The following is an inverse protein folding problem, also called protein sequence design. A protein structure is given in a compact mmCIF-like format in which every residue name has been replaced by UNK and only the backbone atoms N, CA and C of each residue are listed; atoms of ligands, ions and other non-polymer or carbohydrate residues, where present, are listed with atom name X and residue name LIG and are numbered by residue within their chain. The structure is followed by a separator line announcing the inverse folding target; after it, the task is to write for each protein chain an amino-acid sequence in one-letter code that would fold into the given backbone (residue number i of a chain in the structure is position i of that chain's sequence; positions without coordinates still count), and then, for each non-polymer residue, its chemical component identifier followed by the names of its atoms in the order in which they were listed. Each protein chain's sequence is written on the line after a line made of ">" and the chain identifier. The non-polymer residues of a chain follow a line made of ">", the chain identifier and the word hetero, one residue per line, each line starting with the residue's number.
data_IF_957966374011
#
_entry.id   IF_957966374011
#
_cell.length_a   1.000
_cell.length_b   1.000
_cell.length_c   1.000
_cell.angle_alpha   90.00
_cell.angle_beta   90.00
_cell.angle_gamma   90.00
#
_symmetry.space_group_name_H-M   'P 1'
#
loop_
_entity.id
_entity.type
_entity.pdbx_description
1 polymer ?
#
# COMPACT_ATOMS: atom_id res chain seq x y z
N UNK A 1 14.20 4.94 13.94
CA UNK A 1 13.39 6.31 13.21
C UNK A 1 12.80 6.51 12.28
N UNK A 2 11.64 6.27 11.56
CA UNK A 2 11.77 6.09 10.29
C UNK A 2 11.18 7.73 9.80
N UNK A 3 11.86 7.89 8.67
CA UNK A 3 11.70 9.47 8.31
C UNK A 3 10.62 9.50 7.68
N UNK A 4 10.40 10.86 7.38
CA UNK A 4 9.04 11.07 6.30
C UNK A 4 8.58 9.87 4.93
N UNK A 5 10.32 10.73 4.38
CA UNK A 5 10.56 10.01 3.38
C UNK A 5 10.56 8.29 3.14
N UNK A 6 10.77 7.61 4.15
CA UNK A 6 10.43 6.09 4.89
C UNK A 6 9.07 5.65 4.78
N UNK A 7 8.40 6.62 5.25
CA UNK A 7 6.77 6.23 5.32
C UNK A 7 5.99 6.60 4.22
N UNK A 8 6.55 7.78 3.18
CA UNK A 8 6.27 7.42 1.78
C UNK A 8 6.43 6.74 0.78
N UNK A 9 7.58 6.09 0.68
CA UNK A 9 8.07 4.56 0.54
C UNK A 9 7.79 3.41 0.63
N UNK A 10 7.72 3.27 2.06
CA UNK A 10 6.83 2.68 2.62
C UNK A 10 5.27 2.46 1.75
N UNK A 11 4.65 3.62 1.59
CA UNK A 11 3.49 3.87 1.21
C UNK A 11 3.31 2.60 -0.32
N UNK A 12 4.41 3.03 -1.10
CA UNK A 12 4.42 2.97 -2.28
C UNK A 12 4.34 1.47 -2.22
N UNK A 13 5.47 1.10 -1.71
CA UNK A 13 6.23 -0.44 -1.78
C UNK A 13 5.28 -1.50 -1.11
N UNK A 14 4.02 -1.35 -0.40
CA UNK A 14 2.98 -2.08 0.23
C UNK A 14 1.93 -1.99 -0.29
N UNK A 15 1.67 -1.19 -1.61
CA UNK A 15 0.48 -1.12 -2.24
C UNK A 15 0.41 -2.58 -3.04
N UNK A 16 1.16 -3.08 -3.69
CA UNK A 16 1.16 -4.17 -4.58
C UNK A 16 0.60 -5.45 -3.60
N UNK A 17 1.13 -5.61 -2.12
CA UNK A 17 0.17 -6.47 -1.23
C UNK A 17 -0.83 -5.97 -0.35
N UNK A 18 -0.97 -5.18 -0.57
CA UNK A 18 -2.74 -4.72 -0.21
C UNK A 18 -3.50 -4.48 -1.31
N UNK A 19 -3.57 -4.70 -2.82
CA UNK A 19 -4.05 -5.09 -3.95
C UNK A 19 -4.45 -6.77 -4.11
N UNK A 20 -3.11 -7.44 -3.39
CA UNK A 20 -3.11 -9.02 -3.44
C UNK A 20 -4.16 -9.37 -2.38
N UNK A 21 -4.22 -8.54 -0.91
CA UNK A 21 -4.68 -8.93 -0.13
C UNK A 21 -6.13 -8.49 -0.59
N UNK A 22 -7.08 -7.65 -1.32
CA UNK A 22 -7.77 -7.22 -1.82
C UNK A 22 -8.25 -8.70 -2.50
N UNK A 23 -7.97 -9.25 -3.22
CA UNK A 23 -8.14 -10.58 -4.65
C UNK A 23 -7.97 -11.58 -3.87
N UNK A 24 -7.34 -11.75 -2.74
CA UNK A 24 -6.87 -13.37 -2.33
C UNK A 24 -7.79 -13.28 -1.07
N UNK A 25 -8.51 -14.81 -0.93
CA UNK A 25 -9.06 -15.53 0.14
C UNK A 25 -7.86 -16.22 0.61
N UNK A 26 -7.38 -15.60 1.29
CA UNK A 26 -6.02 -16.70 2.60
C UNK A 26 -6.89 -18.05 3.11
N UNK A 27 -6.24 -19.20 1.64
CA UNK A 27 -5.43 -20.10 3.20
C UNK A 27 -4.47 -20.21 3.30
N UNK A 28 -4.03 -20.58 4.45
CA UNK A 28 -2.79 -20.48 5.19
C UNK A 28 -2.00 -21.71 4.98
N UNK A 29 -1.64 -22.46 4.13
CA UNK A 29 -0.81 -23.56 4.30
C UNK A 29 0.69 -23.64 3.73
N UNK A 30 1.97 -23.79 4.52
CA UNK A 30 3.23 -23.87 4.67
C UNK A 30 4.06 -25.03 4.48
N UNK A 31 5.15 -25.33 4.04
CA UNK A 31 5.61 -24.84 2.55
C UNK A 31 6.04 -25.58 1.59
N UNK A 32 6.44 -24.91 0.78
CA UNK A 32 7.65 -25.01 -0.58
C UNK A 32 8.51 -23.90 -1.27
N UNK A 33 10.01 -24.57 -0.99
CA UNK A 33 11.35 -23.87 -1.19
C UNK A 33 11.80 -22.75 -2.45
N UNK A 34 11.31 -22.70 -2.87
CA UNK A 34 10.82 -21.37 -3.85
C UNK A 34 9.70 -21.72 -4.51
N UNK A 35 8.64 -20.38 -4.61
CA UNK A 35 6.88 -20.22 -4.16
C UNK A 35 7.01 -20.35 -5.61
N UNK A 36 7.37 -19.36 -6.43
CA UNK A 36 6.70 -18.74 -7.63
C UNK A 36 6.58 -19.77 -8.74
N UNK A 37 7.42 -20.94 -9.11
CA UNK A 37 7.54 -21.84 -9.83
C UNK A 37 6.89 -22.59 -9.74
N UNK A 38 6.25 -23.28 -8.32
CA UNK A 38 5.56 -24.30 -8.26
C UNK A 38 3.68 -23.45 -8.52
N UNK A 39 3.60 -22.83 -7.81
CA UNK A 39 2.35 -21.79 -8.14
C UNK A 39 2.00 -21.87 -9.74
N UNK A 40 3.01 -21.31 -10.78
CA UNK A 40 2.46 -21.14 -11.76
C UNK A 40 1.90 -22.87 -12.58
N UNK A 41 2.39 -23.58 -12.37
CA UNK A 41 2.27 -24.49 -12.89
C UNK A 41 1.34 -25.00 -11.88
N UNK A 42 1.17 -24.76 -11.13
CA UNK A 42 -0.81 -25.26 -10.36
C UNK A 42 -1.61 -24.48 -10.64
N UNK A 43 -1.53 -22.69 -11.03
CA UNK A 43 -2.32 -21.96 -11.27
C UNK A 43 -2.88 -22.48 -13.24
N UNK A 44 -2.12 -22.70 -13.87
CA UNK A 44 -2.56 -22.87 -15.11
C UNK A 44 -3.99 -24.05 -14.78
N UNK A 45 -3.41 -25.14 -14.06
CA UNK A 45 -4.66 -26.64 -14.08
C UNK A 45 -6.02 -25.96 -13.42
N UNK A 46 -5.36 -25.12 -12.55
CA UNK A 46 -6.86 -24.17 -11.65
C UNK A 46 -7.39 -23.54 -12.29
N UNK A 47 -6.93 -22.47 -12.90
CA UNK A 47 -7.78 -21.91 -14.30
C UNK A 47 -8.54 -22.46 -14.77
N UNK A 48 -8.40 -23.70 -15.32
CA UNK A 48 -9.44 -24.63 -15.99
C UNK A 48 -10.35 -25.43 -15.46
N UNK A 49 -10.43 -25.95 -14.23
CA UNK A 49 -11.01 -26.08 -13.32
C UNK A 49 -11.54 -25.14 -12.19
N UNK A 50 -11.38 -24.17 -12.03
CA UNK A 50 -12.11 -22.87 -12.07
C UNK A 50 -13.15 -21.86 -12.68
N UNK A 51 -12.68 -22.51 -14.75
CA UNK A 51 -13.89 -21.66 -15.47
C UNK A 51 -14.86 -23.08 -15.39
N UNK A 52 -14.34 -24.30 -15.15
CA UNK A 52 -15.95 -25.26 -14.95
C UNK A 52 -16.67 -24.99 -13.71
N UNK A 53 -15.87 -24.70 -12.88
CA UNK A 53 -16.48 -24.61 -11.36
C UNK A 53 -17.45 -23.07 -11.22
N UNK A 54 -16.92 -21.87 -12.06
CA UNK A 54 -17.55 -20.81 -11.92
C UNK A 54 -19.02 -20.92 -12.90
N UNK A 55 -18.78 -21.61 -13.62
CA UNK A 55 -19.79 -21.83 -14.82
C UNK A 55 -21.04 -22.41 -13.91
N UNK A 56 -20.73 -24.02 -12.85
CA UNK A 56 -21.72 -24.16 -12.50
C UNK A 56 -22.00 -23.37 -11.38
N UNK A 57 -21.20 -22.72 -10.77
CA UNK A 57 -21.83 -21.59 -9.42
C UNK A 57 -22.60 -20.81 -9.93
N UNK A 58 -22.25 -20.19 -11.59
CA UNK A 58 -23.42 -19.09 -11.54
C UNK A 58 -24.93 -20.04 -12.13
N UNK A 59 -24.52 -21.02 -12.74
CA UNK A 59 -26.53 -21.27 -12.85
C UNK A 59 -26.67 -21.99 -11.07
N UNK A 60 -25.85 -21.95 -9.91
CA UNK A 60 -26.82 -21.94 -8.63
C UNK A 60 -27.16 -20.57 -8.06
N UNK A 61 -26.33 -19.42 -8.93
CA UNK A 61 -26.61 -18.01 -8.55
C UNK A 61 -27.98 -17.52 -8.90
N UNK A 62 -28.24 -18.30 -9.75
CA UNK A 62 -29.60 -18.32 -10.38
C UNK A 62 -30.94 -19.05 -9.84
N UNK A 63 -30.39 -19.31 -8.78
CA UNK A 63 -31.63 -20.05 -8.35
C UNK A 63 -32.35 -19.04 -6.94
N UNK A 64 -33.37 -19.06 -7.12
CA UNK A 64 -34.55 -17.94 -6.39
C UNK A 64 -34.57 -18.22 -4.96
N UNK A 65 -34.37 -19.34 -4.62
CA UNK A 65 -34.36 -20.37 -3.46
C UNK A 65 -33.14 -19.96 -2.29
N UNK A 66 -32.20 -19.60 -2.42
CA UNK A 66 -31.15 -19.06 -1.54
C UNK A 66 -31.12 -18.02 -0.65
N UNK A 67 -31.86 -18.60 0.65
CA UNK A 67 -31.64 -17.68 1.59
C UNK A 67 -30.25 -18.09 2.37
N UNK A 68 -29.49 -17.32 2.59
CA UNK A 68 -28.26 -17.03 3.12
C UNK A 68 -27.31 -16.24 3.57
N UNK A 69 -26.34 -15.64 4.43
CA UNK A 69 -25.30 -14.63 4.89
C UNK A 69 -24.26 -14.86 3.88
N UNK A 70 -24.24 -14.57 2.50
CA UNK A 70 -23.01 -14.84 1.36
C UNK A 70 -21.86 -14.06 2.36
N UNK A 71 -20.79 -14.98 2.31
CA UNK A 71 -19.22 -14.67 2.46
C UNK A 71 -18.67 -13.22 1.50
N UNK A 72 -18.30 -12.57 2.16
CA UNK A 72 -18.22 -10.89 0.92
C UNK A 72 -17.00 -11.40 0.30
N UNK A 73 -16.74 -11.16 -0.89
CA UNK A 73 -15.55 -11.90 -1.55
C UNK A 73 -14.09 -11.34 -1.27
N UNK A 74 -14.47 -10.18 -0.44
CA UNK A 74 -13.45 -9.04 -0.35
C UNK A 74 -13.01 -8.55 0.75
N UNK A 75 -11.90 -8.80 1.78
CA UNK A 75 -11.82 -8.10 3.01
C UNK A 75 -12.16 -6.19 3.02
N UNK A 76 -13.04 -6.22 3.16
CA UNK A 76 -13.77 -4.79 3.10
C UNK A 76 -12.62 -3.71 4.02
N UNK A 77 -12.24 -4.37 5.26
CA UNK A 77 -11.45 -3.66 5.91
C UNK A 77 -9.79 -3.31 4.85
N UNK A 78 -9.43 -3.75 4.21
CA UNK A 78 -8.53 -3.42 3.51
C UNK A 78 -8.98 -2.63 2.27
N UNK A 79 -9.93 -3.10 1.67
CA UNK A 79 -10.64 -2.04 0.62
C UNK A 79 -11.08 -0.33 1.40
N UNK A 80 -11.46 -0.19 2.79
CA UNK A 80 -11.90 0.77 3.43
C UNK A 80 -10.56 1.56 3.60
N UNK A 81 -9.34 0.96 3.82
CA UNK A 81 -8.07 1.33 3.97
C UNK A 81 -7.54 2.33 2.95
N UNK A 82 -7.54 1.07 2.05
CA UNK A 82 -7.23 1.75 0.85
C UNK A 82 -7.63 2.87 0.08
N UNK A 83 -9.10 2.93 0.25
CA UNK A 83 -9.70 3.68 -0.05
C UNK A 83 -9.35 5.59 0.69
N UNK A 84 -9.58 5.18 2.11
CA UNK A 84 -9.26 6.16 2.82
C UNK A 84 -7.79 6.99 2.53
N UNK A 85 -7.04 5.79 2.60
CA UNK A 85 -5.02 6.43 2.17
C UNK A 85 -5.23 6.89 0.97
N UNK A 86 -5.43 6.35 -0.28
CA UNK A 86 -5.62 7.23 -2.00
C UNK A 86 -6.46 8.42 -1.54
N UNK A 87 -7.65 8.20 -0.84
CA UNK A 87 -8.16 9.75 -0.72
C UNK A 87 -7.27 10.86 -0.35
N UNK A 88 -7.07 11.09 1.56
CA UNK A 88 -6.29 11.84 1.67
C UNK A 88 -4.80 12.01 0.84
N UNK A 89 -3.77 10.50 0.61
CA UNK A 89 -3.27 11.34 0.01
C UNK A 89 -3.00 12.25 -1.41
N UNK A 90 -3.68 11.71 -2.37
CA UNK A 90 -3.79 12.63 -3.50
C UNK A 90 -4.54 13.64 -2.90
N UNK A 91 -5.47 14.31 -1.83
CA UNK A 91 -5.86 15.73 -1.73
C UNK A 91 -4.59 16.33 -0.99
N UNK A 92 -4.17 15.67 -0.35
CA UNK A 92 -2.83 16.06 -0.13
C UNK A 92 -1.57 16.48 -1.12
N UNK A 93 -1.21 15.36 -1.51
CA UNK A 93 -0.59 15.81 -3.11
C UNK A 93 -1.18 16.82 -4.09
N UNK A 94 -2.43 17.66 -4.20
CA UNK A 94 -3.36 17.92 -5.09
C UNK A 94 -3.21 19.35 -4.00
N UNK A 95 -3.33 19.56 -2.91
CA UNK A 95 -2.92 20.85 -2.41
C UNK A 95 -1.78 21.38 -2.06
N UNK A 96 -0.60 20.22 -1.95
CA UNK A 96 0.65 20.60 -1.93
C UNK A 96 1.19 21.44 -3.34
N UNK A 97 0.74 20.92 -4.42
CA UNK A 97 0.99 20.88 -5.95
C UNK A 97 0.25 22.55 -5.98
N UNK A 98 -0.85 22.72 -5.62
CA UNK A 98 -1.46 24.17 -6.07
C UNK A 98 -0.75 25.16 -5.21
N UNK A 99 -0.35 24.47 -3.68
CA UNK A 99 0.70 26.20 -3.14
C UNK A 99 2.16 26.24 -3.90
N UNK A 100 3.09 24.60 -4.66
CA UNK A 100 4.37 25.22 -4.45
C UNK A 100 4.38 24.97 -6.24
N UNK A 101 3.92 24.09 -7.26
CA UNK A 101 3.66 24.05 -8.41
C UNK A 101 4.12 25.54 -9.50
N UNK A 102 4.90 25.58 -9.48
CA UNK A 102 4.95 26.90 -10.76
C UNK A 102 4.09 26.27 -12.02
N UNK A 103 3.53 27.95 -11.85
CA UNK A 103 2.35 27.74 -12.98
C UNK A 103 3.15 27.25 -14.63
N UNK A 104 2.61 26.51 -15.55
CA UNK A 104 3.27 26.13 -16.47
C UNK A 104 3.89 27.08 -17.43
N UNK A 105 4.56 27.48 -18.37
CA UNK A 105 5.70 28.09 -18.87
C UNK A 105 4.08 28.18 -20.32
N UNK A 106 3.99 29.34 -20.68
CA UNK A 106 2.94 29.75 -21.96
C UNK A 106 3.45 29.49 -23.41
N UNK A 107 2.91 29.44 -24.21
CA UNK A 107 3.24 29.23 -25.44
C UNK A 107 3.68 30.42 -26.01
N UNK A 108 4.34 31.08 -26.91
CA UNK A 108 5.03 32.57 -27.12
C UNK A 108 3.33 32.42 -27.99
N UNK A 109 3.41 34.15 -28.14
CA UNK A 109 2.79 35.04 -28.62
C UNK A 109 2.92 34.69 -30.28
N UNK A 110 1.81 35.07 -30.91
CA UNK A 110 1.63 34.57 -33.02
C UNK A 110 2.71 35.96 -33.47
N UNK A 111 2.82 37.19 -32.97
CA UNK A 111 3.76 38.09 -33.17
C UNK A 111 5.20 38.06 -32.94
N UNK A 112 5.85 37.09 -32.22
CA UNK A 112 6.78 37.02 -31.90
C UNK A 112 7.63 36.34 -33.37
N UNK A 113 8.76 36.10 -33.68
CA UNK A 113 9.70 35.81 -34.71
C UNK A 113 9.88 34.31 -34.92
N UNK A 114 9.42 33.56 -36.06
CA UNK A 114 9.12 32.06 -35.88
C UNK A 114 9.95 31.04 -35.35
N UNK A 115 11.12 31.46 -35.36
CA UNK A 115 12.38 30.92 -35.19
C UNK A 115 11.92 30.70 -33.18
N UNK A 116 12.25 31.71 -32.76
CA UNK A 116 12.08 31.94 -31.32
C UNK A 116 10.70 31.82 -31.10
N UNK A 117 9.60 31.66 -31.67
CA UNK A 117 8.65 31.04 -31.43
C UNK A 117 8.80 29.38 -31.06
N UNK A 118 9.20 28.60 -32.11
CA UNK A 118 9.23 27.60 -32.13
C UNK A 118 10.07 27.32 -31.00
N UNK A 119 11.10 27.99 -30.18
CA UNK A 119 12.01 27.75 -29.29
C UNK A 119 11.44 27.59 -28.11
N UNK A 120 10.46 28.75 -27.78
CA UNK A 120 9.67 28.92 -26.75
C UNK A 120 8.53 28.24 -26.59
N UNK A 121 7.81 27.68 -27.54
CA UNK A 121 6.99 26.36 -27.65
C UNK A 121 7.25 25.27 -27.26
N UNK A 122 8.13 24.72 -27.65
CA UNK A 122 9.20 23.46 -27.56
C UNK A 122 9.55 23.46 -25.93
N UNK A 123 10.07 24.66 -25.15
CA UNK A 123 10.24 24.81 -23.62
C UNK A 123 9.07 24.68 -23.04
N UNK A 124 8.04 25.11 -23.57
CA UNK A 124 6.67 25.23 -22.87
C UNK A 124 6.10 23.80 -22.62
N UNK A 125 6.45 23.26 -23.88
CA UNK A 125 5.81 22.01 -24.02
C UNK A 125 6.43 21.10 -23.34
N UNK A 126 8.08 21.18 -22.88
CA UNK A 126 8.83 20.20 -22.18
C UNK A 126 8.20 20.59 -21.03
N UNK A 127 8.35 21.87 -20.25
CA UNK A 127 7.35 22.29 -18.97
C UNK A 127 6.31 21.55 -18.69
N UNK A 128 5.06 21.65 -19.95
CA UNK A 128 3.62 21.05 -19.36
C UNK A 128 4.22 19.01 -19.29
N UNK A 129 5.11 18.60 -19.89
CA UNK A 129 5.57 17.23 -19.64
C UNK A 129 6.03 16.92 -18.61
N UNK A 130 7.21 17.71 -18.40
CA UNK A 130 7.78 17.20 -17.00
C UNK A 130 7.72 16.23 -16.36
N UNK A 131 8.58 15.05 -15.50
CA UNK A 131 8.09 14.18 -15.33
C UNK A 131 7.52 14.49 -13.82
N UNK A 132 8.25 15.33 -13.04
CA UNK A 132 7.82 15.53 -11.59
C UNK A 132 6.75 17.14 -11.60
N UNK A 133 6.40 17.11 -12.17
CA UNK A 133 4.70 17.94 -12.09
C UNK A 133 3.55 17.14 -12.05
N UNK A 134 2.85 17.75 -11.02
CA UNK A 134 1.86 16.45 -10.54
C UNK A 134 0.69 17.30 -11.42
N UNK A 135 0.09 16.34 -11.91
CA UNK A 135 -0.91 16.43 -13.12
C UNK A 135 -1.78 15.37 -13.17
N UNK A 136 -3.08 15.44 -13.71
CA UNK A 136 -3.65 14.32 -13.54
C UNK A 136 -3.80 13.79 -15.07
N UNK A 137 -3.37 12.47 -15.32
CA UNK A 137 -3.34 11.41 -16.43
C UNK A 137 -4.54 10.75 -16.70
N UNK A 138 -5.61 10.71 -15.74
CA UNK A 138 -6.41 9.86 -16.27
C UNK A 138 -6.95 8.84 -14.86
N UNK A 139 -5.54 8.75 -13.98
CA UNK A 139 -5.89 8.60 -13.05
C UNK A 139 -5.17 8.82 -11.82
N UNK A 140 -5.46 8.66 -10.47
CA UNK A 140 -4.57 9.39 -9.51
C UNK A 140 -4.74 8.20 -8.34
N UNK A 141 -3.44 7.76 -7.95
CA UNK A 141 -3.31 6.39 -7.24
C UNK A 141 -2.29 6.86 -5.95
N UNK A 142 -3.03 6.49 -5.04
CA UNK A 142 -2.01 6.46 -3.71
C UNK A 142 -0.47 6.30 -3.78
N UNK A 143 0.05 5.80 -4.45
CA UNK A 143 1.26 5.07 -5.28
C UNK A 143 2.16 6.74 -5.69
N UNK A 144 1.24 7.07 -6.47
CA UNK A 144 1.69 7.67 -7.70
C UNK A 144 2.01 9.49 -6.43
N UNK A 145 0.90 9.72 -5.62
CA UNK A 145 0.65 10.88 -4.98
C UNK A 145 1.99 10.64 -3.79
N UNK A 146 2.10 8.88 -3.02
CA UNK A 146 3.23 9.49 -2.57
C UNK A 146 4.60 9.13 -3.27
N UNK A 147 4.69 8.95 -3.77
CA UNK A 147 6.02 9.25 -5.01
C UNK A 147 6.36 10.85 -5.01
N UNK A 148 5.56 11.34 -5.39
CA UNK A 148 5.33 12.74 -5.70
C UNK A 148 5.82 13.12 -4.74
N UNK A 149 4.84 13.09 -3.49
CA UNK A 149 5.33 13.36 -2.40
C UNK A 149 7.02 13.63 -2.02
N UNK A 150 7.29 12.00 -2.04
CA UNK A 150 8.72 11.99 -1.30
C UNK A 150 9.38 12.58 -2.41
N UNK A 151 9.71 12.67 -3.60
CA UNK A 151 10.31 13.85 -4.25
C UNK A 151 10.55 14.90 -4.14
N UNK A 152 9.58 15.77 -3.62
CA UNK A 152 9.58 17.05 -2.78
C UNK A 152 10.02 17.07 -1.70
N UNK A 153 10.01 15.90 -0.33
CA UNK A 153 10.38 15.87 0.85
C UNK A 153 12.13 15.73 0.54
N UNK A 154 12.83 14.90 -0.31
CA UNK A 154 14.02 14.81 -1.26
C UNK A 154 14.46 16.20 -1.67
N UNK A 155 13.93 16.85 -1.62
CA UNK A 155 14.21 18.30 -2.60
C UNK A 155 14.89 18.05 -4.34
N UNK A 156 14.12 16.78 -4.29
CA UNK A 156 14.57 16.91 -6.19
C UNK A 156 14.30 17.98 -7.13
N UNK A 157 15.23 18.21 -7.99
CA UNK A 157 14.78 19.11 -8.95
C UNK A 157 13.39 19.57 -9.86
N UNK A 158 13.17 20.20 -10.17
CA UNK A 158 11.80 19.87 -10.65
C UNK A 158 11.22 21.57 -10.80
N UNK A 159 9.83 21.80 -11.00
CA UNK A 159 9.08 22.60 -11.31
C UNK A 159 8.22 23.35 -10.48
N UNK A 160 8.45 23.00 -9.15
CA UNK A 160 8.34 23.37 -7.66
C UNK A 160 9.15 24.06 -7.03
N UNK A 161 8.93 25.40 -6.48
CA UNK A 161 9.47 25.79 -5.17
C UNK A 161 9.47 24.68 -3.97
N UNK A 162 10.85 25.03 -3.04
CA UNK A 162 10.98 24.39 -1.86
C UNK A 162 9.60 24.08 -0.72
N UNK A 163 9.69 23.44 -0.21
CA UNK A 163 8.45 23.26 0.98
C UNK A 163 8.78 23.86 1.79
N UNK A 164 7.71 24.89 2.33
CA UNK A 164 7.71 25.32 3.67
C UNK A 164 7.85 24.35 4.79
N UNK A 165 8.27 25.03 6.16
CA UNK A 165 7.90 23.99 7.51
C UNK A 165 6.93 23.75 7.62
N UNK A 166 5.43 24.02 7.17
CA UNK A 166 4.14 24.16 7.59
C UNK A 166 3.49 22.82 6.57
N UNK A 167 4.25 23.08 5.07
CA UNK A 167 4.01 21.80 4.48
C UNK A 167 5.23 20.15 4.72
N UNK A 168 6.08 20.45 5.11
CA UNK A 168 7.17 19.55 5.90
C UNK A 168 6.53 18.77 6.86
N UNK A 169 5.37 19.22 7.68
CA UNK A 169 5.07 18.80 9.07
C UNK A 169 4.03 18.40 8.77
N UNK A 170 2.86 18.55 7.56
CA UNK A 170 1.97 18.37 7.43
C UNK A 170 1.81 16.98 6.32
N UNK A 171 3.15 16.86 5.58
CA UNK A 171 3.23 15.59 5.16
C UNK A 171 3.35 14.21 6.24
N UNK A 172 4.52 14.76 6.99
CA UNK A 172 5.12 14.06 8.06
C UNK A 172 3.66 13.06 8.51
N UNK A 173 2.76 14.21 9.28
CA UNK A 173 1.82 13.80 9.88
C UNK A 173 0.85 12.86 9.27
N UNK A 174 0.58 13.08 7.97
CA UNK A 174 0.03 12.13 7.13
C UNK A 174 0.34 11.15 6.69
N UNK A 175 1.36 11.15 6.48
CA UNK A 175 2.56 9.88 5.55
C UNK A 175 2.61 8.94 6.87
N UNK A 176 3.11 9.00 7.68
CA UNK A 176 3.05 8.72 9.17
C UNK A 176 1.64 8.02 9.76
N UNK A 177 0.39 8.92 9.41
CA UNK A 177 -0.99 8.11 9.56
C UNK A 177 -1.19 7.05 9.07
N UNK A 178 -0.87 7.45 7.48
CA UNK A 178 -1.04 6.33 6.34
C UNK A 178 -0.61 5.07 6.35
N UNK A 179 0.62 5.31 6.72
CA UNK A 179 1.79 4.14 6.62
C UNK A 179 1.46 3.39 7.86
N UNK A 180 0.93 3.69 9.31
CA UNK A 180 0.64 2.95 10.18
C UNK A 180 -0.92 2.20 10.19
N UNK A 181 -1.37 2.93 9.17
CA UNK A 181 -2.86 2.08 8.82
C UNK A 181 -2.75 0.52 7.90
N UNK A 182 -1.80 1.49 6.96
CA UNK A 182 -1.56 -0.13 6.05
C UNK A 182 -0.74 -1.10 6.70
N UNK A 183 0.17 -0.90 7.54
CA UNK A 183 0.73 -1.63 8.48
C UNK A 183 -0.33 -2.74 9.04
N UNK A 184 -0.65 -1.98 9.85
CA UNK A 184 -2.20 -2.53 10.97
C UNK A 184 -3.16 -3.49 9.83
N UNK A 185 -3.53 -2.68 8.84
CA UNK A 185 -4.58 -3.72 7.77
C UNK A 185 -4.06 -5.20 7.48
N UNK A 186 -2.41 -4.70 7.06
CA UNK A 186 -2.21 -5.97 6.36
C UNK A 186 -1.14 -7.15 7.41
N UNK A 187 -1.41 -6.64 8.33
CA UNK A 187 -1.54 -7.50 10.07
C UNK A 187 0.34 -7.74 9.88
N UNK A 188 1.19 -6.72 9.46
CA UNK A 188 2.65 -6.53 9.37
C UNK A 188 2.65 -5.80 10.87
N UNK A 189 2.06 -5.75 11.62
CA UNK A 189 2.62 -4.86 13.22
C UNK A 189 2.53 -5.98 13.95
N UNK A 190 3.34 -6.27 15.06
CA UNK A 190 3.27 -6.81 16.14
C UNK A 190 2.32 -7.05 16.77
N UNK A 191 1.43 -7.85 17.10
CA UNK A 191 0.45 -8.31 17.77
C UNK A 191 0.93 -8.85 19.29
N UNK A 192 -0.12 -8.93 20.20
CA UNK A 192 0.09 -8.94 21.53
C UNK A 192 -1.03 -10.03 21.62
N UNK A 193 -1.45 -11.70 21.77
CA UNK A 193 -2.20 -12.33 22.31
C UNK A 193 -2.08 -12.43 23.76
N UNK A 194 -2.86 -12.75 24.38
CA UNK A 194 -2.69 -13.62 25.80
C UNK A 194 -3.46 -15.07 25.29
N UNK A 195 -2.51 -16.23 25.91
CA UNK A 195 -2.92 -17.33 26.13
C UNK A 195 -3.92 -17.97 26.58
N UNK A 196 -5.23 -18.79 26.29
CA UNK A 196 -6.01 -19.11 27.80
C UNK A 196 -5.28 -20.12 28.58
N UNK A 197 -4.25 -20.74 28.04
CA UNK A 197 -3.04 -21.73 28.44
C UNK A 197 -2.62 -20.93 29.79
N UNK A 198 -2.15 -21.74 30.98
CA UNK A 198 -1.46 -21.06 32.02
C UNK A 198 -0.01 -21.79 31.84
N UNK A 199 1.13 -20.98 32.37
CA UNK A 199 2.41 -21.11 32.06
C UNK A 199 2.82 -22.78 33.18
N UNK A 200 2.78 -23.18 31.87
CA UNK A 200 3.30 -24.77 32.96
C UNK A 200 4.07 -25.29 33.87
N UNK A 201 4.70 -24.19 34.37
CA UNK A 201 5.70 -24.07 35.44
C UNK A 201 5.44 -23.20 37.00
N UNK A 202 4.35 -21.86 36.57
CA UNK A 202 4.12 -21.08 37.85
C UNK A 202 2.69 -20.75 37.44
N UNK A 203 2.09 -21.48 36.69
CA UNK A 203 0.56 -21.57 36.58
C UNK A 203 0.31 -19.92 35.44
N UNK A 204 1.28 -18.78 35.79
CA UNK A 204 1.22 -17.38 35.04
C UNK A 204 0.44 -17.30 33.96
N UNK A 205 -0.17 -15.91 33.63
CA UNK A 205 -0.55 -15.64 31.94
C UNK A 205 0.20 -15.79 31.23
N UNK A 206 0.57 -16.45 30.07
CA UNK A 206 1.25 -16.57 29.04
C UNK A 206 0.85 -15.71 28.09
N UNK A 207 1.55 -14.75 27.35
CA UNK A 207 1.38 -13.67 26.11
C UNK A 207 2.28 -13.89 25.09
N UNK A 208 1.65 -13.81 23.94
CA UNK A 208 2.60 -14.28 22.58
C UNK A 208 2.70 -13.08 22.09
N UNK A 209 4.09 -12.46 21.37
CA UNK A 209 4.31 -11.75 21.05
C UNK A 209 4.69 -12.28 19.42
N UNK A 210 3.94 -11.61 18.21
CA UNK A 210 4.39 -11.88 16.58
C UNK A 210 3.67 -11.13 15.68
N UNK A 211 3.92 -11.18 14.45
CA UNK A 211 4.07 -9.92 13.71
C UNK A 211 5.04 -9.69 13.06
N UNK A 212 5.12 -8.49 11.68
CA UNK A 212 6.44 -7.96 11.22
C UNK A 212 7.01 -9.43 10.71
N UNK A 213 6.84 -9.82 10.66
CA UNK A 213 7.65 -11.27 10.05
C UNK A 213 8.45 -11.83 10.92
N UNK A 214 8.61 -11.62 11.98
CA UNK A 214 9.32 -12.20 13.18
C UNK A 214 8.97 -12.94 13.44
N UNK A 215 9.80 -14.29 14.46
CA UNK A 215 9.08 -15.75 14.97
C UNK A 215 7.90 -15.35 15.79
N UNK A 216 6.83 -15.79 16.27
CA UNK A 216 6.07 -15.56 17.75
C UNK A 216 7.03 -16.21 18.94
N UNK A 217 6.62 -15.44 19.64
CA UNK A 217 7.83 -15.21 20.87
C UNK A 217 6.37 -15.40 22.20
N UNK A 218 6.11 -16.60 22.88
CA UNK A 218 5.53 -16.59 24.27
C UNK A 218 6.09 -16.38 25.00
N UNK A 219 5.71 -15.76 26.16
CA UNK A 219 6.50 -15.60 27.21
C UNK A 219 5.64 -15.41 28.13
N UNK A 220 5.88 -15.90 29.63
CA UNK A 220 4.86 -15.76 30.99
C UNK A 220 5.63 -15.12 31.35
N UNK A 221 4.39 -13.84 31.89
CA UNK A 221 4.83 -12.46 32.14
C UNK A 221 4.75 -12.54 34.47
N UNK A 222 4.40 -13.57 34.64
CA UNK A 222 5.25 -14.06 36.09
C UNK A 222 6.36 -14.52 36.71
N UNK A 223 6.76 -15.37 35.68
CA UNK A 223 8.03 -16.41 35.99
C UNK A 223 9.04 -15.74 34.90
N UNK A 224 8.74 -14.90 33.46
CA UNK A 224 9.68 -14.26 32.93
C UNK A 224 10.21 -15.68 31.79
N UNK A 225 9.90 -16.92 31.92
CA UNK A 225 10.21 -17.83 30.26
C UNK A 225 9.34 -17.50 29.32
N UNK A 226 10.01 -17.64 28.34
CA UNK A 226 10.32 -17.87 27.13
C UNK A 226 9.79 -18.72 26.03
N UNK A 227 9.05 -19.22 25.27
CA UNK A 227 8.91 -20.18 24.38
C UNK A 227 8.66 -19.88 22.85
N UNK A 228 9.39 -19.96 21.96
CA UNK A 228 9.74 -19.95 20.44
C UNK A 228 9.57 -21.24 19.87
N UNK A 229 8.43 -21.18 18.70
CA UNK A 229 8.50 -22.01 18.20
C UNK A 229 10.20 -22.73 17.59
N UNK A 230 10.64 -23.35 17.13
CA UNK A 230 11.59 -24.14 16.78
C UNK A 230 11.46 -23.57 14.95
N UNK A 231 12.08 -23.08 14.62
CA UNK A 231 12.41 -23.00 12.89
C UNK A 231 12.52 -24.46 12.67
N UNK A 232 11.55 -24.63 11.73
CA UNK A 232 11.42 -25.97 10.74
C UNK A 232 12.83 -25.50 9.90
N UNK A 233 13.87 -25.76 10.09
CA UNK A 233 15.18 -25.87 9.63
C UNK A 233 14.86 -27.13 8.13
N UNK A 234 14.88 -26.14 7.31
CA UNK A 234 15.08 -26.80 5.95
C UNK A 234 15.73 -26.21 4.70
#
# INVERSE_FOLDING_TARGET
>A
MTTTAGHLQSIAQLWPDLQDALGGRTQSTWPPVTLHAYLAALDAEEIEAAHHRAAALRQLERSPDQIGVRPVPIRLAVHDTMRMVETVLVQLADQIAANIQRSPLTDAPRSWPAADRARRDALARADREHPHRWRYTGTRTAPQAALWLWARVEQIPGPCRPLTAQHQQRIATIAQGAADRIERVLDTGTRTAVLDAPCPDCSGRLTVTGGAGTTPIAHCTSCGRTWTTPTAAA
#
